data_IF_156400356655
#
_entry.id   IF_156400356655
#
_cell.length_a   1.000
_cell.length_b   1.000
_cell.length_c   1.000
_cell.angle_alpha   90.00
_cell.angle_beta   90.00
_cell.angle_gamma   90.00
#
_symmetry.space_group_name_H-M   'P 1'
#
loop_
_entity.id
_entity.type
_entity.pdbx_description
1 polymer ?
#
# COMPACT_ATOMS: atom_id res chain seq x y z
N UNK A 1 -22.19 9.25 0.22
CA UNK A 1 -21.84 10.02 -0.67
C UNK A 1 -20.61 8.85 -1.95
N UNK A 2 -21.47 9.29 -3.03
CA UNK A 2 -20.71 8.91 -4.57
C UNK A 2 -19.89 10.06 -4.79
N UNK A 3 -18.73 9.04 -5.81
CA UNK A 3 -17.72 9.40 -6.01
C UNK A 3 -17.29 8.69 -7.51
N UNK A 4 -16.54 9.26 -8.56
CA UNK A 4 -16.30 8.78 -9.92
C UNK A 4 -17.40 8.67 -10.98
N UNK A 5 -17.46 8.22 -12.32
CA UNK A 5 -18.00 8.56 -12.92
C UNK A 5 -18.09 6.67 -14.18
N UNK A 6 -19.17 7.05 -15.37
CA UNK A 6 -18.94 5.88 -15.91
C UNK A 6 -19.14 4.48 -15.33
N UNK A 7 -18.37 3.73 -15.66
CA UNK A 7 -18.30 2.02 -14.95
C UNK A 7 -17.84 2.05 -13.50
N UNK A 8 -17.06 3.59 -12.89
CA UNK A 8 -16.30 3.65 -11.60
C UNK A 8 -16.89 4.47 -10.59
N UNK A 9 -18.07 4.35 -10.73
CA UNK A 9 -18.94 5.19 -9.71
C UNK A 9 -18.78 4.22 -8.26
N UNK A 10 -18.20 4.65 -7.23
CA UNK A 10 -18.46 3.98 -5.78
C UNK A 10 -19.29 5.11 -5.17
N UNK A 11 -19.57 4.05 -3.65
CA UNK A 11 -20.34 4.60 -2.60
C UNK A 11 -19.43 5.01 -1.08
N UNK A 12 -19.40 5.67 -0.53
CA UNK A 12 -18.59 5.49 0.77
C UNK A 12 -19.23 4.98 2.16
N UNK A 13 -19.01 3.54 1.98
CA UNK A 13 -19.77 3.15 3.33
C UNK A 13 -19.05 4.06 4.45
N UNK A 14 -20.09 4.73 5.63
CA UNK A 14 -19.74 5.43 6.71
C UNK A 14 -19.78 4.11 7.61
N UNK A 15 -18.69 4.28 8.79
CA UNK A 15 -18.86 3.22 9.72
C UNK A 15 -18.99 1.94 9.49
N UNK A 16 -17.79 1.51 8.44
CA UNK A 16 -18.32 0.01 8.14
C UNK A 16 -17.16 -0.98 9.44
N UNK A 17 -16.44 -0.53 9.76
CA UNK A 17 -15.03 -1.27 10.35
C UNK A 17 -16.37 -0.91 11.89
N UNK A 18 -16.64 -2.14 12.70
CA UNK A 18 -17.07 -2.30 14.07
C UNK A 18 -16.35 -3.07 14.98
N UNK A 19 -15.19 -2.27 15.26
CA UNK A 19 -13.73 -2.24 16.41
C UNK A 19 -14.60 -2.81 17.50
N UNK A 20 -13.98 -3.39 18.15
CA UNK A 20 -14.54 -4.32 19.44
C UNK A 20 -14.11 -3.15 20.93
N UNK A 21 -15.08 -3.15 21.59
CA UNK A 21 -14.52 -2.63 23.09
C UNK A 21 -12.61 -2.68 23.27
N UNK A 22 -12.61 -1.73 23.59
CA UNK A 22 -10.95 -2.01 24.16
C UNK A 22 -10.33 -2.07 23.00
N UNK A 23 -10.46 -1.86 21.75
CA UNK A 23 -9.55 -2.04 20.62
C UNK A 23 -9.50 -0.73 19.92
N UNK A 24 -8.51 -0.28 19.46
CA UNK A 24 -8.49 0.80 18.78
C UNK A 24 -6.91 0.88 17.31
N UNK A 25 -6.97 1.48 16.38
CA UNK A 25 -6.03 1.69 15.74
C UNK A 25 -6.17 3.45 15.39
N UNK A 26 -4.84 3.98 16.09
CA UNK A 26 -4.51 5.35 15.76
C UNK A 26 -4.45 5.90 14.38
N UNK A 27 -3.95 4.52 13.46
CA UNK A 27 -3.52 4.72 12.04
C UNK A 27 -3.47 3.49 11.43
N UNK A 28 -3.76 3.80 9.94
CA UNK A 28 -3.92 2.38 9.28
C UNK A 28 -2.72 2.41 8.31
N UNK A 29 -1.78 1.62 8.13
CA UNK A 29 -0.98 2.05 7.26
C UNK A 29 -0.91 0.88 5.99
N UNK A 30 -1.39 -0.49 6.16
CA UNK A 30 -2.11 -1.45 4.86
C UNK A 30 -3.20 -1.65 4.65
N UNK A 31 -3.27 -2.63 3.70
CA UNK A 31 -4.65 -3.44 3.83
C UNK A 31 -4.55 -4.06 2.71
N UNK A 32 -4.94 -6.03 2.90
CA UNK A 32 -5.20 -6.64 2.14
C UNK A 32 -6.54 -7.67 2.28
N UNK A 33 -6.95 -8.36 0.88
CA UNK A 33 -8.10 -9.04 1.48
C UNK A 33 -7.26 -10.52 0.96
N UNK A 34 -7.82 -11.80 1.80
CA UNK A 34 -7.99 -12.55 1.18
C UNK A 34 -8.70 -13.28 0.09
N UNK A 35 -8.54 -14.74 -0.15
CA UNK A 35 -9.57 -15.48 -1.32
C UNK A 35 -11.47 -15.52 -0.94
N UNK A 36 -11.25 -15.49 0.22
CA UNK A 36 -12.35 -15.33 0.93
C UNK A 36 -13.18 -13.95 1.14
N UNK A 37 -12.69 -12.80 0.71
CA UNK A 37 -13.06 -11.62 1.04
C UNK A 37 -13.11 -10.93 2.61
N UNK A 38 -12.03 -11.86 3.51
CA UNK A 38 -11.76 -10.89 4.92
C UNK A 38 -10.49 -9.81 4.20
N UNK A 39 -10.68 -8.72 5.38
CA UNK A 39 -9.80 -7.81 5.17
C UNK A 39 -8.49 -7.32 6.17
N UNK A 40 -7.96 -7.77 6.42
CA UNK A 40 -6.66 -7.60 6.97
C UNK A 40 -5.87 -5.69 7.12
N UNK A 41 -6.25 -5.59 7.97
CA UNK A 41 -6.10 -4.08 8.42
C UNK A 41 -5.01 -3.83 9.25
N UNK A 42 -3.42 -3.73 8.68
CA UNK A 42 -2.62 -3.51 9.48
C UNK A 42 -1.71 -1.99 9.90
N UNK A 43 -1.94 -1.57 10.76
CA UNK A 43 -2.21 -0.63 11.80
C UNK A 43 -0.72 -0.45 12.73
N UNK A 44 -1.24 0.69 13.06
CA UNK A 44 -0.63 1.14 14.16
C UNK A 44 -0.68 1.16 15.53
N UNK A 45 -1.59 0.39 16.03
CA UNK A 45 -1.96 0.07 17.59
C UNK A 45 -1.46 -0.90 18.32
N UNK A 46 -2.04 -0.98 19.24
CA UNK A 46 -1.53 -2.37 20.36
C UNK A 46 -1.96 -3.99 19.54
N UNK A 47 -3.04 -3.71 18.51
CA UNK A 47 -3.45 -4.61 17.97
C UNK A 47 -2.97 -4.39 16.33
N UNK A 48 -1.75 -4.85 16.04
CA UNK A 48 -1.21 -4.39 14.51
C UNK A 48 -1.96 -4.97 13.66
N UNK A 49 -2.43 -6.38 13.22
CA UNK A 49 -3.35 -6.96 12.67
C UNK A 49 -4.56 -7.00 13.29
N UNK A 50 -5.57 -6.21 12.28
CA UNK A 50 -6.99 -6.37 12.81
C UNK A 50 -7.93 -7.31 11.24
N UNK A 51 -8.83 -8.16 11.68
CA UNK A 51 -9.60 -8.97 10.03
C UNK A 51 -11.15 -8.59 10.75
N UNK A 52 -11.57 -8.31 9.54
CA UNK A 52 -12.72 -8.35 9.60
C UNK A 52 -13.44 -9.30 8.04
N UNK A 53 -14.84 -9.59 8.06
CA UNK A 53 -15.36 -9.77 7.15
C UNK A 53 -15.90 -8.60 6.17
N UNK A 54 -16.16 -8.74 5.11
CA UNK A 54 -16.95 -8.00 4.15
C UNK A 54 -17.74 -7.17 4.42
N UNK A 55 -18.26 -7.22 5.45
CA UNK A 55 -19.76 -6.66 6.18
C UNK A 55 -18.84 -5.33 6.87
N UNK A 56 -17.50 -5.89 7.35
CA UNK A 56 -17.04 -5.17 8.70
C UNK A 56 -17.02 -5.47 9.96
N UNK A 57 -17.86 -6.76 9.95
CA UNK A 57 -18.01 -7.49 11.32
C UNK A 57 -16.30 -7.73 11.59
N UNK A 58 -15.97 -7.58 12.96
CA UNK A 58 -14.58 -8.02 13.73
C UNK A 58 -14.38 -10.19 13.68
N UNK A 59 -13.59 -9.98 12.77
CA UNK A 59 -13.45 -11.25 13.28
C UNK A 59 -11.80 -12.21 14.44
N UNK A 60 -10.84 -11.46 14.25
CA UNK A 60 -9.59 -11.76 14.83
C UNK A 60 -8.47 -10.69 14.94
N UNK A 61 -7.87 -10.46 15.88
CA UNK A 61 -6.92 -9.92 16.03
C UNK A 61 -5.35 -10.32 16.27
N UNK A 62 -4.21 -10.09 15.86
CA UNK A 62 -2.89 -10.81 16.39
C UNK A 62 -1.80 -10.04 15.54
N UNK A 63 -0.24 -10.53 16.39
CA UNK A 63 0.77 -9.44 16.18
C UNK A 63 1.53 -8.62 16.79
N UNK A 64 0.45 -8.71 18.35
CA UNK A 64 0.64 -8.35 19.51
C UNK A 64 2.55 -8.40 19.67
N UNK A 65 3.59 -7.53 19.40
CA UNK A 65 4.42 -8.17 20.06
C UNK A 65 5.76 -8.05 19.20
N UNK A 66 5.21 -8.59 17.75
CA UNK A 66 5.93 -9.27 16.47
C UNK A 66 6.28 -7.83 15.98
N UNK A 67 5.55 -6.81 15.59
CA UNK A 67 5.84 -5.80 14.61
C UNK A 67 6.17 -4.43 15.37
N UNK A 68 7.52 -3.77 15.23
CA UNK A 68 8.16 -2.66 15.63
C UNK A 68 6.81 -1.43 15.05
N UNK A 69 6.37 -1.34 13.73
CA UNK A 69 5.66 0.16 13.32
C UNK A 69 5.42 -1.02 11.93
N UNK A 70 3.97 -1.21 11.70
CA UNK A 70 3.41 -1.87 10.82
C UNK A 70 3.54 -0.68 9.51
N UNK A 71 4.06 -1.24 8.44
CA UNK A 71 3.99 -0.48 6.99
C UNK A 71 2.97 -0.70 5.95
N UNK A 72 3.66 -2.25 4.92
CA UNK A 72 2.81 -2.76 4.06
C UNK A 72 2.50 -4.18 4.14
N UNK A 73 1.23 -4.49 3.87
CA UNK A 73 0.77 -5.73 3.61
C UNK A 73 0.24 -6.56 2.27
N UNK A 74 0.98 -7.21 1.69
CA UNK A 74 0.07 -8.08 0.62
C UNK A 74 -0.34 -9.71 1.01
N UNK A 75 -0.88 -10.40 0.11
CA UNK A 75 -1.39 -11.46 -0.08
C UNK A 75 -0.85 -12.37 -1.05
N UNK A 76 0.14 -13.66 -0.33
CA UNK A 76 0.58 -14.43 -1.23
C UNK A 76 -0.47 -15.47 -2.13
N UNK A 77 0.01 -15.93 -3.26
CA UNK A 77 -1.00 -16.43 -3.72
C UNK A 77 -1.40 -18.27 -3.32
N UNK A 78 -0.61 -18.05 -2.33
CA UNK A 78 -0.77 -19.36 -1.06
C UNK A 78 -1.72 -19.22 -0.25
N UNK A 79 -2.66 -17.91 -0.07
CA UNK A 79 -3.19 -16.68 0.72
C UNK A 79 -2.40 -16.69 2.00
N UNK A 80 -1.10 -16.13 1.85
CA UNK A 80 -0.56 -16.59 3.33
C UNK A 80 -0.16 -14.85 2.84
N UNK A 81 0.33 -14.30 4.22
CA UNK A 81 0.47 -12.70 4.11
C UNK A 81 1.95 -12.12 4.49
N UNK A 82 2.48 -11.27 3.24
CA UNK A 82 3.57 -10.60 3.59
C UNK A 82 3.52 -9.24 4.15
N UNK A 83 3.87 -9.30 5.86
CA UNK A 83 3.98 -8.27 6.62
C UNK A 83 5.71 -7.21 6.57
N UNK A 84 5.14 -6.12 6.22
CA UNK A 84 6.75 -4.99 6.33
C UNK A 84 6.07 -4.36 7.22
N UNK A 85 7.29 -4.45 7.88
CA UNK A 85 7.52 -3.76 8.71
C UNK A 85 9.07 -2.72 8.68
N UNK A 86 8.41 -1.37 8.52
CA UNK A 86 9.46 -0.30 8.33
C UNK A 86 10.39 0.24 9.30
N UNK A 87 9.94 -0.18 10.74
CA UNK A 87 10.53 -0.15 12.19
C UNK A 87 11.73 -0.61 12.53
N UNK A 88 11.42 -2.23 12.04
CA UNK A 88 12.44 -3.12 12.52
C UNK A 88 12.97 -3.74 11.38
N UNK A 89 12.75 -3.43 9.86
CA UNK A 89 13.38 -3.09 8.47
C UNK A 89 13.51 -5.33 8.46
N UNK A 90 11.86 -5.23 8.38
CA UNK A 90 11.94 -6.63 7.81
C UNK A 90 10.42 -6.80 7.28
N UNK A 91 10.98 -7.92 6.07
CA UNK A 91 9.12 -8.61 6.11
C UNK A 91 9.03 -9.88 6.25
N UNK A 92 8.02 -9.95 7.08
CA UNK A 92 7.61 -11.32 7.37
C UNK A 92 6.28 -11.62 6.74
N UNK A 93 6.43 -13.44 6.59
CA UNK A 93 5.36 -14.30 5.76
C UNK A 93 4.80 -14.66 7.10
N UNK A 94 3.55 -14.67 6.74
CA UNK A 94 2.64 -15.45 8.02
C UNK A 94 1.55 -16.06 7.61
N UNK A 95 0.89 -16.71 8.12
CA UNK A 95 -0.27 -17.46 7.65
C UNK A 95 -1.36 -16.67 8.03
N UNK A 96 -2.37 -16.98 7.89
CA UNK A 96 -3.87 -15.74 7.64
C UNK A 96 -4.37 -15.63 9.50
N UNK A 97 -3.74 -16.36 10.58
CA UNK A 97 -3.71 -16.38 12.17
C UNK A 97 -2.40 -15.57 12.42
N UNK A 98 -1.71 -15.15 11.76
CA UNK A 98 -0.91 -14.07 12.27
C UNK A 98 0.79 -15.39 12.67
N UNK A 99 0.95 -16.75 12.46
CA UNK A 99 2.29 -16.97 13.11
C UNK A 99 2.75 -16.95 11.81
N UNK A 100 4.51 -16.80 12.06
CA UNK A 100 5.21 -16.10 11.43
C UNK A 100 5.51 -17.45 10.63
N UNK A 101 6.00 -17.58 9.91
CA UNK A 101 6.20 -18.67 8.66
C UNK A 101 7.89 -18.42 8.29
N UNK A 102 8.25 -17.11 7.91
CA UNK A 102 9.59 -16.53 7.30
C UNK A 102 9.83 -15.14 7.77
N UNK A 103 11.10 -15.08 7.60
CA UNK A 103 11.49 -13.58 8.56
C UNK A 103 12.53 -13.39 7.01
N UNK A 104 12.39 -12.02 6.28
CA UNK A 104 13.67 -11.77 5.44
C UNK A 104 14.03 -10.08 5.88
N UNK A 105 15.25 -9.73 6.37
CA UNK A 105 16.09 -9.13 7.08
C UNK A 105 16.37 -9.25 8.12
N UNK A 106 16.70 -8.30 8.59
CA UNK A 106 17.57 -8.66 10.13
C UNK A 106 16.88 -7.44 11.27
N UNK A 107 16.37 -8.61 12.18
CA UNK A 107 14.66 -7.71 12.59
C UNK A 107 15.92 -6.49 13.70
N UNK A 108 15.90 -5.05 13.81
CA UNK A 108 16.60 -3.76 14.36
C UNK A 108 17.54 -3.58 13.58
N UNK A 109 18.19 -3.67 12.85
CA UNK A 109 19.81 -3.82 12.25
C UNK A 109 19.73 -3.65 11.07
N UNK A 110 19.43 -1.97 10.50
CA UNK A 110 19.29 -1.52 9.09
C UNK A 110 20.56 -1.48 8.35
N UNK A 111 20.39 -1.76 7.16
CA UNK A 111 21.75 -1.84 6.23
C UNK A 111 21.75 0.23 6.53
N UNK A 112 23.22 0.24 6.20
CA UNK A 112 23.54 1.40 5.67
C UNK A 112 22.66 2.06 4.71
N UNK A 113 22.55 3.26 5.32
CA UNK A 113 21.74 3.79 4.48
C UNK A 113 22.14 4.33 2.99
N UNK A 114 21.28 4.04 1.35
CA UNK A 114 21.96 3.96 0.24
C UNK A 114 23.25 2.89 -0.22
N UNK A 115 23.48 1.98 0.72
CA UNK A 115 24.05 0.91 0.64
C UNK A 115 24.11 -0.42 -0.68
N UNK A 116 22.34 0.21 -0.99
CA UNK A 116 22.20 -1.02 -1.56
C UNK A 116 21.98 -2.47 -0.75
N UNK A 117 22.54 -3.13 0.13
CA UNK A 117 22.00 -3.80 1.20
C UNK A 117 21.09 -4.31 1.66
N UNK A 118 20.22 -5.00 1.68
CA UNK A 118 18.60 -5.08 2.42
C UNK A 118 18.72 -5.04 4.07
N UNK A 119 18.06 -4.31 4.89
CA UNK A 119 16.97 -3.42 4.57
C UNK A 119 17.03 -2.05 5.19
N UNK A 120 17.13 -0.81 4.54
CA UNK A 120 16.77 0.24 5.23
C UNK A 120 15.43 0.95 5.38
N UNK A 121 14.67 0.25 6.26
CA UNK A 121 13.14 0.77 6.36
C UNK A 121 12.43 0.71 4.93
N UNK A 122 12.42 -0.91 4.72
CA UNK A 122 11.52 -1.70 3.61
C UNK A 122 10.05 -1.25 3.52
N UNK A 123 9.23 -1.43 2.68
CA UNK A 123 8.12 -0.44 2.33
C UNK A 123 6.68 -1.38 1.93
N UNK A 124 7.10 -2.04 0.83
CA UNK A 124 6.12 -3.16 0.44
C UNK A 124 6.62 -4.46 -0.24
N UNK A 125 5.53 -5.27 -0.20
CA UNK A 125 5.94 -6.61 -1.09
C UNK A 125 5.18 -6.51 -2.32
N UNK A 126 5.43 -7.47 -3.69
CA UNK A 126 4.82 -8.29 -4.19
C UNK A 126 5.18 -9.71 -4.45
N UNK A 127 4.49 -10.45 -5.31
CA UNK A 127 4.55 -11.92 -5.41
C UNK A 127 4.76 -12.16 -6.65
N UNK A 128 5.67 -13.18 -7.53
CA UNK A 128 5.51 -13.22 -8.70
C UNK A 128 4.28 -14.58 -8.84
N UNK A 129 3.65 -14.35 -9.95
CA UNK A 129 2.27 -15.18 -10.03
C UNK A 129 2.26 -16.60 -10.51
N UNK A 130 3.85 -17.10 -11.24
CA UNK A 130 4.10 -17.68 -11.79
C UNK A 130 5.16 -18.86 -10.98
N UNK A 131 5.94 -18.56 -10.36
CA UNK A 131 7.08 -19.46 -9.06
C UNK A 131 7.40 -18.73 -7.70
N UNK A 132 6.44 -16.98 -7.60
CA UNK A 132 6.45 -17.00 -6.13
C UNK A 132 8.18 -16.53 -5.44
N UNK A 133 8.25 -16.32 -6.18
CA UNK A 133 9.04 -14.94 -6.34
C UNK A 133 8.94 -13.52 -5.75
N UNK A 134 9.77 -13.23 -4.56
CA UNK A 134 9.16 -12.44 -3.30
C UNK A 134 9.74 -11.16 -3.84
N UNK A 135 9.22 -9.77 -4.36
CA UNK A 135 10.02 -8.56 -5.10
C UNK A 135 9.18 -7.60 -3.55
N UNK A 136 10.65 -7.01 -3.20
CA UNK A 136 10.52 -5.76 -1.69
C UNK A 136 10.66 -4.56 -1.90
N UNK A 137 10.03 -3.80 -2.11
CA UNK A 137 10.53 -2.53 -2.27
C UNK A 137 11.28 -1.90 -0.80
N UNK A 138 12.30 -1.06 -0.29
CA UNK A 138 13.77 -0.46 0.55
C UNK A 138 13.56 0.45 -0.08
N UNK A 139 12.68 1.62 0.40
CA UNK A 139 12.24 3.25 -0.29
C UNK A 139 12.68 3.93 0.57
N UNK A 140 12.27 3.90 1.99
CA UNK A 140 13.10 4.70 2.32
C UNK A 140 14.77 5.32 2.98
N UNK A 141 15.19 4.31 3.23
CA UNK A 141 16.46 4.24 3.77
C UNK A 141 17.64 3.99 1.94
N UNK A 142 16.81 3.42 1.29
CA UNK A 142 17.97 2.27 0.21
C UNK A 142 17.53 3.02 -1.32
N UNK A 143 16.01 3.04 -1.63
CA UNK A 143 15.44 3.66 -3.35
C UNK A 143 15.62 2.60 -4.01
N UNK A 144 15.46 1.43 -3.63
CA UNK A 144 15.78 -0.45 -4.44
C UNK A 144 14.57 -1.32 -4.29
N UNK A 145 14.63 -1.88 -5.36
CA UNK A 145 13.64 -3.03 -4.98
C UNK A 145 14.95 -4.80 -5.02
N UNK A 146 14.45 -5.46 -4.09
CA UNK A 146 14.93 -6.74 -3.79
C UNK A 146 13.85 -8.03 -3.90
N UNK A 147 14.87 -8.57 -5.12
CA UNK A 147 13.98 -9.82 -5.88
C UNK A 147 14.70 -10.99 -4.68
N UNK A 148 14.16 -11.45 -4.27
CA UNK A 148 14.25 -12.56 -3.43
C UNK A 148 13.62 -14.36 -4.03
N UNK A 149 14.09 -15.60 -3.92
CA UNK A 149 13.68 -17.00 -3.91
C UNK A 149 11.71 -17.28 -2.98
N UNK A 150 10.91 -17.91 -3.05
CA UNK A 150 9.66 -18.53 -2.66
C UNK A 150 10.54 -19.05 -1.10
N UNK A 151 11.70 -19.06 -0.66
CA UNK A 151 12.71 -19.47 0.45
C UNK A 151 13.36 -18.32 1.41
N UNK A 152 13.67 -17.10 0.88
CA UNK A 152 14.10 -16.38 1.42
C UNK A 152 14.70 -16.05 1.18
N UNK A 153 15.84 -16.43 -0.01
CA UNK A 153 16.92 -15.96 -0.92
C UNK A 153 17.41 -14.92 -1.77
N UNK A 154 18.09 -13.99 -1.18
CA UNK A 154 18.51 -12.68 -1.94
C UNK A 154 18.70 -13.34 -3.64
N UNK A 155 17.93 -13.15 -4.48
CA UNK A 155 18.36 -13.59 -6.03
C UNK A 155 18.75 -12.09 -6.68
N UNK A 156 18.87 -11.29 -6.39
CA UNK A 156 18.95 -9.92 -7.17
C UNK A 156 18.43 -8.32 -6.44
N UNK A 157 19.30 -7.32 -6.80
CA UNK A 157 18.39 -6.33 -6.72
C UNK A 157 18.69 -4.76 -8.00
N UNK A 158 17.95 -4.29 -7.78
CA UNK A 158 18.24 -2.73 -8.88
C UNK A 158 17.78 -2.19 -8.52
N UNK A 159 17.82 -1.10 -8.90
CA UNK A 159 17.53 0.70 -8.50
C UNK A 159 18.83 1.39 -8.03
N UNK A 160 18.51 2.38 -7.68
CA UNK A 160 19.37 3.29 -6.80
C UNK A 160 18.50 5.11 -6.49
N UNK A 161 18.89 5.77 -5.40
CA UNK A 161 18.57 6.99 -5.69
C UNK A 161 18.49 7.48 -6.60
N UNK A 162 17.15 8.48 -7.31
CA UNK A 162 17.63 9.24 -8.52
C UNK A 162 16.02 9.34 -9.03
N UNK A 163 16.33 10.14 -10.58
CA UNK A 163 15.23 10.08 -11.08
C UNK A 163 14.92 9.97 -12.21
N UNK A 164 16.49 9.16 -13.06
CA UNK A 164 16.42 8.27 -14.15
C UNK A 164 14.87 6.98 -13.99
N UNK A 165 15.20 6.70 -15.29
CA UNK A 165 14.63 5.01 -15.83
C UNK A 165 15.05 3.68 -14.73
N UNK A 166 14.63 3.53 -13.83
CA UNK A 166 15.38 2.49 -12.35
C UNK A 166 15.67 3.01 -11.32
N UNK A 167 15.64 3.92 -11.57
CA UNK A 167 15.90 5.05 -10.15
C UNK A 167 14.71 5.67 -9.29
N UNK A 168 14.96 6.00 -8.36
CA UNK A 168 13.54 5.85 -7.10
C UNK A 168 13.87 7.30 -6.08
N UNK A 169 12.83 7.57 -5.79
CA UNK A 169 12.83 8.67 -5.03
C UNK A 169 11.67 8.61 -3.73
N UNK A 170 12.37 7.52 -3.52
CA UNK A 170 11.15 6.48 -2.24
C UNK A 170 10.08 5.80 -3.30
N UNK A 171 10.82 4.71 -3.41
CA UNK A 171 10.19 3.53 -3.97
C UNK A 171 9.06 3.11 -2.84
N UNK A 172 7.91 3.03 -2.90
CA UNK A 172 6.83 3.17 -1.73
C UNK A 172 6.01 1.48 -1.83
N UNK A 173 5.31 1.55 -3.07
CA UNK A 173 4.79 0.18 -2.91
C UNK A 173 4.62 -0.19 -4.82
N UNK A 174 4.73 -1.75 -4.68
CA UNK A 174 4.71 -2.61 -5.88
C UNK A 174 3.51 -3.64 -5.63
N UNK A 175 3.20 -3.76 -6.92
CA UNK A 175 2.39 -4.67 -7.51
C UNK A 175 2.68 -5.62 -8.55
N UNK A 176 2.21 -7.41 -8.46
CA UNK A 176 2.47 -7.87 -9.88
C UNK A 176 1.32 -8.45 -10.60
N UNK A 177 1.52 -7.96 -12.28
CA UNK A 177 -0.02 -8.40 -12.87
C UNK A 177 -0.10 -10.13 -13.13
N UNK A 178 -0.90 -10.70 -13.64
CA UNK A 178 -0.61 -12.08 -13.96
C UNK A 178 0.33 -12.93 -14.99
N UNK A 179 0.98 -11.60 -15.73
CA UNK A 179 2.30 -11.73 -16.83
C UNK A 179 3.38 -11.78 -15.85
N UNK A 180 3.49 -11.25 -14.73
CA UNK A 180 4.79 -10.69 -13.91
C UNK A 180 5.33 -9.37 -14.08
N UNK A 181 4.56 -8.70 -14.99
CA UNK A 181 5.10 -7.30 -14.54
C UNK A 181 5.05 -6.59 -13.79
N UNK A 182 5.85 -5.69 -13.27
CA UNK A 182 5.87 -5.41 -11.62
C UNK A 182 5.56 -3.93 -12.23
N UNK A 183 4.43 -3.12 -11.11
CA UNK A 183 3.96 -2.11 -11.18
C UNK A 183 4.57 -1.00 -10.15
N UNK A 184 5.83 -0.19 -10.18
CA UNK A 184 6.13 0.19 -8.82
C UNK A 184 6.01 1.91 -8.95
N UNK A 185 5.51 2.45 -7.62
CA UNK A 185 5.38 3.21 -6.80
C UNK A 185 6.50 4.11 -6.54
N UNK A 186 6.74 4.71 -7.53
CA UNK A 186 8.14 5.94 -7.13
C UNK A 186 8.08 7.13 -6.80
N UNK A 187 6.86 7.18 -5.57
CA UNK A 187 6.20 8.41 -4.45
C UNK A 187 6.97 9.72 -4.89
N UNK A 188 8.03 9.96 -4.40
CA UNK A 188 8.19 11.52 -4.76
C UNK A 188 8.71 11.97 -6.10
N UNK A 189 9.00 11.08 -6.93
CA UNK A 189 9.24 11.19 -8.51
C UNK A 189 7.78 11.17 -8.96
N UNK A 190 7.21 11.14 -8.50
CA UNK A 190 5.60 11.25 -9.17
C UNK A 190 5.00 10.50 -9.98
N UNK A 191 5.37 9.09 -10.20
CA UNK A 191 5.42 8.06 -11.19
C UNK A 191 5.20 6.70 -10.89
N UNK A 192 4.46 6.21 -11.62
CA UNK A 192 4.99 4.67 -11.54
C UNK A 192 5.82 4.56 -12.75
N UNK A 193 6.48 3.54 -12.60
CA UNK A 193 8.00 2.48 -13.15
C UNK A 193 7.19 1.27 -13.33
N UNK A 194 7.14 0.69 -14.30
CA UNK A 194 6.88 -0.74 -15.05
C UNK A 194 8.01 -1.37 -15.43
N UNK A 195 8.45 -2.19 -14.87
CA UNK A 195 9.73 -3.33 -15.36
C UNK A 195 8.87 -4.69 -15.30
N UNK A 196 10.10 -5.73 -16.03
CA UNK A 196 9.55 -7.00 -16.42
C UNK A 196 9.76 -7.62 -15.02
N UNK A 197 9.53 -9.05 -15.00
CA UNK A 197 9.77 -10.12 -13.80
C UNK A 197 11.78 -10.12 -13.47
N UNK A 198 12.30 -9.55 -14.28
CA UNK A 198 13.52 -9.59 -14.34
C UNK A 198 14.16 -8.24 -13.80
N UNK A 199 13.45 -7.33 -13.79
CA UNK A 199 13.81 -5.63 -13.40
C UNK A 199 14.04 -4.60 -14.89
N UNK A 200 14.14 -5.61 -16.02
CA UNK A 200 14.05 -4.53 -16.87
C UNK A 200 13.12 -3.77 -16.78
N UNK A 201 13.52 -2.22 -17.44
CA UNK A 201 12.51 -1.45 -17.58
C UNK A 201 11.48 -1.03 -18.97
N UNK A 202 10.21 -1.17 -18.51
CA UNK A 202 9.52 -1.29 -20.05
C UNK A 202 8.95 0.51 -20.16
N UNK A 203 8.15 0.77 -18.86
CA UNK A 203 7.92 2.13 -18.94
C UNK A 203 7.59 2.76 -17.69
N UNK A 204 7.39 4.44 -17.74
CA UNK A 204 6.94 5.17 -17.19
C UNK A 204 5.52 6.02 -17.02
N UNK A 205 4.71 5.64 -15.57
CA UNK A 205 3.34 6.39 -16.49
C UNK A 205 3.52 7.65 -15.57
N UNK A 206 3.12 8.63 -15.75
CA UNK A 206 3.02 10.12 -15.61
C UNK A 206 1.17 10.42 -15.18
N UNK A 207 0.94 11.93 -15.03
CA UNK A 207 -0.44 12.06 -14.72
C UNK A 207 -0.63 11.55 -13.60
N UNK A 208 0.16 11.11 -12.22
CA UNK A 208 0.21 10.46 -10.87
C UNK A 208 0.98 11.51 -10.09
N UNK A 209 0.12 11.78 -8.70
CA UNK A 209 0.91 12.80 -7.67
C UNK A 209 1.06 11.90 -6.37
N UNK A 210 2.21 11.42 -6.08
CA UNK A 210 2.84 10.90 -4.84
C UNK A 210 2.07 9.27 -4.53
N UNK A 211 1.93 8.60 -5.88
CA UNK A 211 1.71 7.46 -5.68
C UNK A 211 2.45 6.35 -4.74
N UNK A 212 1.35 5.98 -4.02
CA UNK A 212 1.35 5.35 -2.12
C UNK A 212 0.82 3.91 -2.42
N UNK A 213 0.04 3.79 -3.00
CA UNK A 213 -0.37 1.69 -2.82
C UNK A 213 -0.65 1.89 -4.32
N UNK A 214 -0.37 0.54 -4.66
CA UNK A 214 -1.03 0.57 -6.17
C UNK A 214 -2.05 -1.26 -5.99
N UNK A 215 -2.84 -1.40 -6.66
CA UNK A 215 -3.88 -2.80 -6.85
C UNK A 215 -3.92 -3.02 -8.36
N UNK A 216 -3.78 -4.15 -8.89
CA UNK A 216 -4.17 -4.66 -10.27
C UNK A 216 -5.42 -5.47 -10.07
N UNK A 217 -6.48 -5.10 -10.86
CA UNK A 217 -7.30 -6.49 -11.19
C UNK A 217 -7.02 -6.63 -12.28
N UNK A 218 -6.60 -7.72 -12.71
CA UNK A 218 -6.06 -8.32 -13.56
C UNK A 218 -7.39 -9.00 -14.56
N UNK A 219 -8.44 -9.08 -14.49
CA UNK A 219 -9.77 -9.80 -14.67
C UNK A 219 -9.96 -8.39 -15.40
N UNK A 220 -10.79 -7.41 -15.25
CA UNK A 220 -10.85 -6.05 -15.94
C UNK A 220 -9.41 -5.13 -16.70
N UNK A 221 -8.32 -5.81 -16.33
CA UNK A 221 -7.18 -4.95 -16.88
C UNK A 221 -6.92 -3.19 -16.16
N UNK A 222 -7.38 -3.02 -15.20
CA UNK A 222 -7.29 -1.83 -14.24
C UNK A 222 -6.59 -1.92 -13.25
N UNK A 223 -6.05 -0.50 -13.25
CA UNK A 223 -5.10 -0.45 -11.93
C UNK A 223 -5.22 0.49 -11.36
N UNK A 224 -5.61 0.35 -9.62
CA UNK A 224 -5.71 1.58 -8.77
C UNK A 224 -4.51 1.93 -8.04
N UNK A 225 -4.62 2.95 -8.00
CA UNK A 225 -3.29 3.79 -7.68
C UNK A 225 -3.98 4.95 -6.44
N UNK A 226 -3.58 4.71 -5.05
CA UNK A 226 -3.83 5.81 -4.41
C UNK A 226 -2.62 6.32 -3.96
N UNK A 227 -3.10 7.79 -4.50
CA UNK A 227 -2.43 9.48 -4.54
C UNK A 227 -2.31 10.09 -2.99
N UNK A 228 -1.03 9.71 -2.31
CA UNK A 228 -1.14 10.71 -1.11
C UNK A 228 -1.61 12.02 -1.11
N UNK A 229 -1.76 12.89 -2.32
CA UNK A 229 -2.06 14.47 -2.44
C UNK A 229 -0.27 14.79 -1.95
N UNK A 230 -1.06 16.18 -1.71
CA UNK A 230 0.48 17.27 -1.42
C UNK A 230 1.38 17.16 -0.87
N UNK A 231 2.68 17.01 -0.99
CA UNK A 231 3.98 16.79 -0.22
C UNK A 231 4.24 17.83 0.88
N UNK A 232 3.68 19.44 0.14
CA UNK A 232 4.33 20.57 1.31
C UNK A 232 3.04 21.60 1.48
N UNK A 233 2.77 22.25 2.27
CA UNK A 233 1.56 22.89 2.69
C UNK A 233 1.36 24.02 1.98
N UNK A 234 1.92 24.43 1.31
CA UNK A 234 2.17 25.73 0.00
C UNK A 234 1.13 24.71 -1.07
N UNK A 235 1.34 23.40 -1.20
CA UNK A 235 0.51 23.04 -2.39
C UNK A 235 -1.28 22.15 -1.72
N UNK A 236 -0.94 22.71 -0.70
CA UNK A 236 -2.21 22.25 -0.38
C UNK A 236 -3.69 22.55 -0.87
N UNK A 237 -3.35 23.78 -1.49
CA UNK A 237 -4.77 24.22 -2.10
C UNK A 237 -4.38 23.92 -3.72
N UNK A 238 -3.69 23.88 -4.49
CA UNK A 238 -3.71 23.38 -5.79
C UNK A 238 -4.25 22.58 -5.91
N UNK A 239 -5.20 22.35 -7.24
CA UNK A 239 -6.35 21.46 -7.51
C UNK A 239 -5.83 19.79 -8.29
N UNK A 240 -6.45 19.48 -7.91
CA UNK A 240 -6.33 18.12 -9.17
C UNK A 240 -5.10 17.22 -8.81
N UNK A 241 -4.35 17.40 -7.70
CA UNK A 241 -2.95 16.71 -7.15
C UNK A 241 -3.61 15.97 -5.97
N UNK A 242 -4.66 15.53 -5.59
CA UNK A 242 -5.21 14.64 -4.41
C UNK A 242 -5.54 15.30 -3.39
N UNK A 243 -5.63 14.62 -2.41
CA UNK A 243 -5.54 12.93 -2.19
C UNK A 243 -6.67 12.27 -2.94
N UNK A 244 -6.76 11.38 -3.31
CA UNK A 244 -7.46 10.75 -4.09
C UNK A 244 -6.80 8.96 -4.52
N UNK A 245 -8.13 8.43 -5.08
CA UNK A 245 -7.66 7.04 -5.99
C UNK A 245 -7.63 7.44 -7.44
N UNK A 246 -6.74 7.25 -8.01
CA UNK A 246 -6.91 6.94 -9.64
C UNK A 246 -6.99 5.84 -9.84
N UNK A 247 -7.73 5.06 -11.13
CA UNK A 247 -8.00 4.27 -11.83
C UNK A 247 -7.00 4.40 -13.35
N UNK A 248 -6.59 3.80 -13.45
CA UNK A 248 -5.73 3.43 -14.69
C UNK A 248 -5.87 2.11 -15.66
N UNK A 249 -5.71 2.31 -17.20
CA UNK A 249 -5.87 0.99 -17.86
C UNK A 249 -4.03 0.81 -17.65
N UNK A 250 -3.92 -0.54 -18.36
CA UNK A 250 -2.24 -0.92 -18.40
C UNK A 250 -1.59 -0.22 -19.30
N UNK A 251 -1.75 0.52 -19.77
CA UNK A 251 -1.41 1.77 -20.80
C UNK A 251 -0.98 2.92 -19.73
N UNK A 252 -0.76 3.10 -18.80
CA UNK A 252 -0.88 3.90 -17.49
C UNK A 252 -1.53 4.98 -18.07
N UNK A 253 -3.16 5.01 -19.05
CA UNK A 253 -3.69 5.86 -18.91
C UNK A 253 -5.10 6.16 -17.91
N UNK A 254 -5.00 7.31 -17.49
CA UNK A 254 -5.63 7.40 -16.15
C UNK A 254 -7.47 7.41 -17.09
N UNK A 255 -8.33 6.42 -16.64
CA UNK A 255 -10.03 6.63 -16.79
C UNK A 255 -11.02 7.17 -15.86
N UNK A 256 -10.23 7.36 -14.56
CA UNK A 256 -11.59 7.78 -13.17
C UNK A 256 -10.40 8.37 -12.19
N UNK A 257 -11.02 8.89 -11.61
CA UNK A 257 -10.55 9.43 -9.96
C UNK A 257 -11.46 9.54 -9.35
N UNK A 258 -11.49 9.07 -8.26
CA UNK A 258 -12.17 8.41 -7.25
C UNK A 258 -11.69 9.28 -5.71
N UNK A 259 -12.49 9.95 -4.93
CA UNK A 259 -12.74 11.06 -4.13
C UNK A 259 -12.63 12.76 -4.62
N UNK A 260 -13.49 13.27 -2.97
CA UNK A 260 -13.71 14.59 -3.40
C UNK A 260 -12.35 14.83 -4.00
N UNK A 261 -12.68 15.89 -4.48
CA UNK A 261 -11.79 17.14 -5.04
C UNK A 261 -11.10 17.69 -3.57
N UNK A 262 -10.12 17.73 -2.52
CA UNK A 262 -9.34 17.93 -1.55
C UNK A 262 -9.13 17.49 -0.49
N UNK A 263 -8.52 17.99 0.18
CA UNK A 263 -7.99 16.71 1.78
C UNK A 263 -9.11 17.12 2.75
N UNK A 264 -9.37 16.20 3.44
CA UNK A 264 -10.16 16.53 4.81
C UNK A 264 -10.88 15.20 5.78
N UNK A 265 -11.34 15.10 6.41
CA UNK A 265 -11.70 13.58 7.00
C UNK A 265 -13.39 13.74 7.20
N UNK A 266 -14.14 14.67 5.72
CA UNK A 266 -15.49 13.75 5.30
C UNK A 266 -15.92 12.86 4.87
N UNK A 267 -16.93 12.41 4.30
CA UNK A 267 -17.43 11.18 3.63
C UNK A 267 -17.00 11.26 2.37
N UNK A 268 -15.89 10.14 2.12
CA UNK A 268 -15.37 10.80 0.50
C UNK A 268 -14.11 11.41 0.34
N UNK A 269 -13.86 12.23 1.43
CA UNK A 269 -12.35 13.06 1.31
C UNK A 269 -11.16 12.17 1.77
N UNK A 270 -10.27 12.11 1.53
CA UNK A 270 -9.10 11.65 2.11
C UNK A 270 -7.92 12.69 2.63
N UNK A 271 -7.50 12.15 3.19
CA UNK A 271 -5.98 12.62 4.07
C UNK A 271 -4.54 12.43 3.94
N UNK A 272 -4.35 11.00 3.73
CA UNK A 272 -3.03 10.28 3.08
C UNK A 272 -3.78 9.08 2.94
N UNK A 273 -3.99 8.45 1.70
CA UNK A 273 -4.00 7.16 1.02
C UNK A 273 -2.72 6.57 1.05
N UNK A 274 -3.07 5.29 2.14
CA UNK A 274 -1.40 4.54 1.97
C UNK A 274 -1.35 3.20 1.40
N UNK A 275 -2.31 2.42 1.77
CA UNK A 275 -2.79 0.97 1.49
C UNK A 275 -3.91 0.88 0.62
N UNK A 276 -3.93 0.50 -0.11
CA UNK A 276 -5.06 0.14 -1.38
C UNK A 276 -5.58 -1.29 -1.51
N UNK A 277 -6.26 -1.88 -1.18
CA UNK A 277 -7.15 -3.26 -2.04
C UNK A 277 -8.16 -3.37 -2.55
N UNK A 278 -9.09 -4.16 -3.35
CA UNK A 278 -9.79 -4.33 -3.80
C UNK A 278 -10.70 -6.11 -3.31
N UNK A 279 -11.55 -6.27 -2.82
CA UNK A 279 -11.87 -7.70 -2.28
C UNK A 279 -12.74 -7.43 -4.17
N UNK A 280 -13.59 -9.18 -4.02
CA UNK A 280 -14.08 -9.76 -5.35
C UNK A 280 -15.13 -9.01 -5.66
N UNK A 281 -15.95 -8.64 -5.44
CA UNK A 281 -17.02 -7.50 -5.64
C UNK A 281 -16.45 -5.76 -6.49
N UNK A 282 -14.78 -5.56 -6.31
CA UNK A 282 -14.61 -4.64 -7.16
C UNK A 282 -14.80 -3.66 -5.40
N UNK A 283 -15.25 -3.73 -4.30
CA UNK A 283 -15.26 -2.53 -3.14
C UNK A 283 -13.76 -2.22 -2.90
N UNK A 284 -13.61 -1.30 -3.14
CA UNK A 284 -11.94 -0.79 -2.30
C UNK A 284 -12.03 -0.14 -1.40
N UNK A 285 -10.61 -0.51 -0.83
CA UNK A 285 -9.92 -0.48 0.45
C UNK A 285 -9.13 0.24 0.84
N UNK A 286 -9.15 1.69 1.63
CA UNK A 286 -8.02 2.42 1.77
C UNK A 286 -7.56 2.92 3.35
N UNK A 287 -6.27 2.34 3.35
CA UNK A 287 -5.97 2.67 4.59
C UNK A 287 -5.32 4.10 4.72
N UNK A 288 -5.08 4.83 5.35
CA UNK A 288 -4.59 5.98 5.74
C UNK A 288 -3.61 6.25 6.64
N UNK A 289 -2.54 7.04 6.42
CA UNK A 289 -1.55 7.63 7.06
C UNK A 289 -2.10 9.23 8.05
N UNK A 290 -3.17 9.19 7.91
CA UNK A 290 -4.05 10.60 8.24
C UNK A 290 -3.21 11.20 9.12
N UNK A 291 -3.40 10.73 10.34
CA UNK A 291 -2.40 10.96 12.03
C UNK A 291 -1.02 11.85 11.54
N UNK A 292 -0.14 10.92 10.85
CA UNK A 292 0.89 11.34 10.52
C UNK A 292 0.93 12.20 9.48
N UNK A 293 0.39 12.36 8.67
CA UNK A 293 0.53 13.46 7.50
C UNK A 293 -0.16 14.86 8.22
N UNK A 294 -1.63 14.77 9.05
CA UNK A 294 -1.67 15.70 9.80
C UNK A 294 -0.58 16.28 10.95
N UNK A 295 0.18 15.60 11.91
CA UNK A 295 0.84 16.19 12.52
C UNK A 295 1.91 16.28 11.88
N UNK A 296 2.39 16.76 10.80
CA UNK A 296 3.63 17.56 9.89
C UNK A 296 3.36 18.82 9.74
N UNK A 297 1.75 19.61 10.07
CA UNK A 297 1.54 20.61 9.56
C UNK A 297 0.64 21.44 11.15
N UNK A 298 0.04 20.63 11.65
CA UNK A 298 -0.69 21.33 13.19
C UNK A 298 -1.02 19.80 14.03
N UNK A 299 -1.24 19.78 14.90
CA UNK A 299 -1.84 18.95 16.35
C UNK A 299 -3.04 18.05 15.69
N UNK A 300 -3.30 17.05 15.48
CA UNK A 300 -4.34 16.07 14.71
C UNK A 300 -5.20 15.96 16.28
N UNK A 301 -6.91 15.96 15.93
CA UNK A 301 -7.88 15.40 16.44
C UNK A 301 -7.51 14.37 17.33
N UNK A 302 -8.06 14.30 18.57
CA UNK A 302 -8.25 13.31 19.04
C UNK A 302 -8.53 11.97 18.52
N UNK A 303 -9.36 11.74 17.35
CA UNK A 303 -9.95 10.86 16.54
C UNK A 303 -9.77 11.52 15.26
N UNK A 304 -9.29 10.58 14.63
CA UNK A 304 -8.75 10.53 13.41
C UNK A 304 -8.98 9.34 12.89
N UNK A 305 -9.80 9.48 11.26
CA UNK A 305 -10.48 8.74 10.16
C UNK A 305 -9.34 8.08 9.78
N UNK A 306 -8.86 7.20 9.30
CA UNK A 306 -7.39 6.50 9.15
C UNK A 306 -8.07 4.89 8.10
N UNK A 307 -9.55 4.95 7.77
CA UNK A 307 -9.53 3.80 7.30
C UNK A 307 -11.12 4.05 6.36
N UNK A 308 -11.45 3.88 5.00
CA UNK A 308 -12.15 3.87 4.25
C UNK A 308 -12.77 2.49 3.51
N UNK A 309 -14.01 2.29 3.28
CA UNK A 309 -14.43 1.43 2.39
C UNK A 309 -15.36 1.95 1.11
N UNK A 310 -15.53 1.92 -0.02
CA UNK A 310 -15.96 2.19 -1.41
C UNK A 310 -16.77 1.07 -2.14
N UNK A 311 -18.04 1.09 -2.31
CA UNK A 311 -18.24 -0.06 -2.88
C UNK A 311 -18.50 0.64 -4.02
N UNK A 312 -18.62 0.00 -5.28
CA UNK A 312 -19.14 -0.29 -6.39
C UNK A 312 -20.00 -0.25 -6.81
N UNK A 313 -21.17 0.68 -7.35
CA UNK A 313 -22.64 0.97 -7.98
C UNK A 313 -23.00 1.02 -9.21
#
# INVERSE_FOLDING_TARGET
TKSGGGNFVYEFVENWEKIPDGYSWPETAGVATDSNDNVYVFNRGDHPMMVFDSDGNFLKSWGEGVFSRAHGVSVGPDDTLYCTDDGDHTVRQCTLDGKVIMTIGDAGNPAVPFSGSPFNRCTHTATDPDNGDIFVTDGYGNGRIHKYSPDGKLLTSWGGPGVGEGEFNIVHNIATDKNGYLYVCDRENHRVQVFDRNGNFEAVWANIHRPCAIYIDDDSQMVYVAELGWGTPISQSVPNIGPRVSVLNTSGKVVERIGHMGYGLGAGQFVAPHGLCLDSNLSIYVAEVARTNISHYKTPPDVVRSFQKLVKI
#
